data_IF_589443655656
#
_entry.id   IF_589443655656
#
_cell.length_a   1.000
_cell.length_b   1.000
_cell.length_c   1.000
_cell.angle_alpha   90.00
_cell.angle_beta   90.00
_cell.angle_gamma   90.00
#
_symmetry.space_group_name_H-M   'P 1'
#
loop_
_entity.id
_entity.type
_entity.pdbx_description
1 polymer ?
#
# COMPACT_ATOMS: atom_id res chain seq x y z
N UNK A 1 66.91 17.05 -14.92
CA UNK A 1 65.96 18.20 -14.74
C UNK A 1 64.95 17.79 -16.19
N UNK A 2 63.76 17.61 -15.29
CA UNK A 2 62.19 17.49 -16.14
C UNK A 2 61.74 16.14 -16.53
N UNK A 3 60.77 14.93 -16.90
CA UNK A 3 59.76 15.22 -16.47
C UNK A 3 58.73 13.99 -15.91
N UNK A 4 58.29 14.53 -15.09
CA UNK A 4 57.05 13.46 -14.47
C UNK A 4 56.21 13.43 -15.38
N UNK A 5 55.31 11.69 -15.63
CA UNK A 5 54.70 11.20 -16.73
C UNK A 5 53.20 11.59 -15.48
N UNK A 6 52.32 12.25 -15.87
CA UNK A 6 51.25 12.11 -15.02
C UNK A 6 50.16 11.58 -15.85
N UNK A 7 49.65 10.57 -15.98
CA UNK A 7 48.53 9.70 -16.84
C UNK A 7 47.34 11.14 -16.07
N UNK A 8 46.77 11.75 -17.34
CA UNK A 8 45.13 12.00 -16.99
C UNK A 8 44.48 11.27 -16.93
N UNK A 9 43.58 10.78 -16.01
CA UNK A 9 42.52 9.88 -15.64
C UNK A 9 41.45 11.16 -16.40
N UNK A 10 40.81 10.34 -17.21
CA UNK A 10 39.68 11.35 -18.26
C UNK A 10 38.36 10.53 -17.20
N UNK A 11 37.84 11.59 -15.80
CA UNK A 11 36.69 11.41 -15.56
C UNK A 11 35.69 11.98 -16.35
N UNK A 12 34.93 10.54 -17.13
CA UNK A 12 34.18 10.55 -17.71
C UNK A 12 32.77 11.30 -17.19
N UNK A 13 33.05 12.39 -16.95
CA UNK A 13 31.48 12.97 -16.36
C UNK A 13 30.32 12.97 -17.29
N UNK A 14 29.25 12.05 -17.36
CA UNK A 14 27.95 11.55 -18.18
C UNK A 14 27.06 12.93 -17.80
N UNK A 15 27.81 13.93 -18.62
CA UNK A 15 26.41 15.11 -18.45
C UNK A 15 25.33 14.64 -19.41
N UNK A 16 24.05 14.44 -18.24
CA UNK A 16 22.99 13.77 -19.00
C UNK A 16 22.66 15.08 -20.09
N UNK A 17 22.42 14.82 -21.31
CA UNK A 17 22.69 15.89 -22.76
C UNK A 17 20.81 16.24 -22.27
N UNK A 18 20.69 17.64 -21.25
CA UNK A 18 19.24 18.15 -21.55
C UNK A 18 18.72 18.71 -23.33
N UNK A 19 18.17 18.29 -23.62
CA UNK A 19 17.33 19.04 -25.00
C UNK A 19 17.79 19.72 -25.42
N UNK A 20 18.05 20.70 -26.55
CA UNK A 20 18.36 21.99 -26.90
C UNK A 20 16.41 23.15 -26.82
N UNK A 21 15.78 22.07 -26.50
CA UNK A 21 14.44 22.40 -26.43
C UNK A 21 13.97 22.60 -25.41
N UNK A 22 14.45 22.25 -23.93
CA UNK A 22 14.16 22.50 -22.51
C UNK A 22 15.10 22.64 -21.27
N UNK A 23 14.70 23.15 -20.50
CA UNK A 23 16.02 23.11 -19.39
C UNK A 23 14.76 23.03 -17.88
N UNK A 24 15.49 22.41 -17.63
CA UNK A 24 15.28 22.26 -16.09
C UNK A 24 16.01 22.52 -14.50
N UNK A 25 15.70 23.80 -14.32
CA UNK A 25 16.86 23.88 -13.08
C UNK A 25 15.83 23.31 -11.56
N UNK A 26 16.69 22.56 -11.16
CA UNK A 26 16.68 21.91 -9.73
C UNK A 26 17.27 21.88 -8.70
N UNK A 27 16.72 23.01 -7.43
CA UNK A 27 17.22 23.55 -6.22
C UNK A 27 16.48 22.15 -5.59
N UNK A 28 17.43 21.78 -4.40
CA UNK A 28 17.33 20.87 -3.59
C UNK A 28 17.59 21.50 -1.85
N UNK A 29 16.25 22.00 -1.58
CA UNK A 29 16.80 22.73 0.05
C UNK A 29 16.13 21.58 1.00
N UNK A 30 16.30 21.60 2.62
CA UNK A 30 16.34 20.73 2.93
C UNK A 30 15.54 19.92 3.24
N UNK A 31 13.92 20.63 3.65
CA UNK A 31 12.73 19.84 3.33
C UNK A 31 11.58 20.32 2.31
N UNK A 32 12.23 20.87 0.74
CA UNK A 32 11.37 20.98 -0.04
C UNK A 32 12.36 21.09 -1.27
N UNK A 33 11.63 21.05 -2.35
CA UNK A 33 12.47 21.50 -3.68
C UNK A 33 11.73 22.53 -4.58
N UNK A 34 12.41 23.13 -5.38
CA UNK A 34 12.22 24.34 -5.96
C UNK A 34 12.35 23.76 -7.75
N UNK A 35 11.69 23.35 -8.22
CA UNK A 35 11.84 22.90 -9.70
C UNK A 35 11.18 23.85 -11.05
N UNK A 36 12.71 24.72 -11.73
CA UNK A 36 11.70 25.60 -13.03
C UNK A 36 12.02 24.69 -14.08
N UNK A 37 11.01 24.40 -14.75
CA UNK A 37 10.59 24.02 -16.14
C UNK A 37 10.76 25.14 -17.32
N UNK A 38 11.56 25.24 -18.02
CA UNK A 38 11.54 26.71 -19.32
C UNK A 38 11.32 25.68 -20.46
N UNK A 39 10.33 25.69 -21.25
CA UNK A 39 9.80 25.05 -22.53
C UNK A 39 10.19 26.15 -23.26
N UNK A 40 11.13 25.70 -24.09
CA UNK A 40 11.07 26.68 -25.45
C UNK A 40 10.09 26.83 -26.59
N UNK A 41 9.15 25.49 -26.59
CA UNK A 41 8.10 25.48 -27.60
C UNK A 41 6.97 26.39 -27.64
N UNK A 42 6.56 26.69 -28.72
CA UNK A 42 5.39 28.59 -28.01
C UNK A 42 4.23 27.59 -28.10
N UNK A 43 3.91 26.16 -28.16
CA UNK A 43 2.93 25.33 -28.04
C UNK A 43 2.34 24.39 -26.97
N UNK A 44 3.80 24.07 -26.32
CA UNK A 44 3.69 23.92 -24.81
C UNK A 44 2.66 24.24 -23.64
N UNK A 45 1.40 23.97 -23.30
CA UNK A 45 0.92 24.39 -22.06
C UNK A 45 1.31 24.01 -20.98
N UNK A 46 1.68 25.02 -20.15
CA UNK A 46 2.93 24.91 -18.97
C UNK A 46 2.40 24.62 -17.94
N UNK A 47 0.70 24.75 -17.82
CA UNK A 47 -0.17 24.68 -16.94
C UNK A 47 -0.52 23.33 -17.05
N UNK A 48 0.04 21.95 -18.08
CA UNK A 48 -0.17 20.41 -18.19
C UNK A 48 0.99 19.54 -17.27
N UNK A 49 2.09 20.08 -17.40
CA UNK A 49 2.91 19.55 -16.28
C UNK A 49 2.74 19.57 -14.78
N UNK A 50 3.32 18.22 -13.97
CA UNK A 50 3.14 17.65 -13.10
C UNK A 50 4.59 17.03 -12.61
N UNK A 51 4.60 17.82 -11.24
CA UNK A 51 5.45 16.84 -10.10
C UNK A 51 5.03 16.06 -9.93
N UNK A 52 4.93 14.84 -9.95
CA UNK A 52 4.18 13.77 -9.31
C UNK A 52 2.82 13.93 -9.69
N UNK A 53 2.18 14.21 -8.15
CA UNK A 53 0.85 14.56 -8.17
C UNK A 53 0.56 15.74 -7.98
N UNK A 54 1.74 16.75 -8.26
CA UNK A 54 1.37 18.26 -7.34
C UNK A 54 1.29 18.91 -8.88
N UNK A 55 0.35 20.26 -9.26
CA UNK A 55 0.24 21.23 -10.07
C UNK A 55 1.32 22.28 -10.12
N UNK A 56 2.08 23.12 -11.15
CA UNK A 56 2.86 24.19 -10.74
C UNK A 56 2.54 25.07 -9.51
N UNK A 57 2.91 25.47 -8.84
CA UNK A 57 2.87 26.43 -7.49
C UNK A 57 2.62 28.04 -8.53
N UNK A 58 3.33 27.90 -9.74
CA UNK A 58 3.32 29.16 -10.60
C UNK A 58 3.30 28.84 -12.06
N UNK A 59 2.83 29.89 -13.37
CA UNK A 59 3.07 29.20 -14.23
C UNK A 59 2.62 30.19 -15.42
N UNK A 60 3.97 30.64 -16.39
CA UNK A 60 3.71 31.84 -17.61
C UNK A 60 3.59 30.83 -18.65
N UNK A 61 3.98 31.99 -19.68
CA UNK A 61 3.79 31.04 -21.31
C UNK A 61 4.96 30.08 -21.59
N UNK A 62 5.94 30.05 -20.84
CA UNK A 62 7.19 29.52 -21.17
C UNK A 62 7.84 28.66 -20.01
N UNK A 63 7.22 29.15 -18.69
CA UNK A 63 7.69 28.47 -17.69
C UNK A 63 7.10 27.59 -16.63
N UNK A 64 6.96 26.51 -16.07
CA UNK A 64 6.09 25.91 -14.73
C UNK A 64 7.39 25.58 -14.20
N UNK A 65 6.63 26.72 -12.58
CA UNK A 65 7.62 26.64 -11.50
C UNK A 65 7.07 25.72 -10.52
N UNK A 66 7.50 25.16 -9.46
CA UNK A 66 7.06 24.15 -8.19
C UNK A 66 7.89 24.56 -7.61
N UNK A 67 7.20 24.96 -5.85
CA UNK A 67 7.90 24.55 -5.03
C UNK A 67 6.80 23.85 -3.88
N UNK A 68 7.46 22.59 -3.54
CA UNK A 68 6.79 21.59 -3.35
C UNK A 68 7.84 20.93 -2.13
N UNK A 69 7.19 20.66 -0.94
CA UNK A 69 7.29 20.03 0.14
C UNK A 69 7.83 18.25 -0.14
N UNK A 70 8.68 17.93 0.10
CA UNK A 70 9.09 16.32 0.22
C UNK A 70 8.40 15.31 0.56
N UNK A 71 7.34 15.80 1.64
CA UNK A 71 6.03 14.96 2.05
C UNK A 71 4.87 15.31 1.12
N UNK A 72 4.97 16.01 0.32
CA UNK A 72 3.96 15.95 -0.63
C UNK A 72 3.75 15.89 -1.55
N UNK A 73 2.69 15.88 -2.69
CA UNK A 73 3.03 15.02 -3.91
C UNK A 73 3.50 14.15 -4.83
N UNK A 74 3.82 12.54 -3.83
CA UNK A 74 4.24 11.57 -4.07
C UNK A 74 5.66 11.55 -3.95
N UNK A 75 6.70 12.39 -3.21
CA UNK A 75 7.94 12.11 -3.33
C UNK A 75 8.40 10.77 -2.72
N UNK A 76 8.80 9.68 -3.46
CA UNK A 76 9.73 8.64 -2.74
C UNK A 76 11.44 9.19 -2.17
N UNK A 77 10.95 8.53 -1.05
CA UNK A 77 11.84 8.76 0.28
C UNK A 77 12.79 7.62 -0.13
N UNK A 78 13.94 7.19 -0.40
CA UNK A 78 14.81 6.02 -0.37
C UNK A 78 15.73 6.33 0.76
N UNK A 79 16.41 5.49 1.25
CA UNK A 79 17.07 5.28 2.18
C UNK A 79 18.27 4.16 1.75
N UNK A 80 19.38 4.08 1.58
CA UNK A 80 20.53 3.44 1.35
C UNK A 80 21.87 3.77 1.88
N UNK A 81 22.06 3.21 2.99
CA UNK A 81 23.54 3.27 3.82
C UNK A 81 23.36 4.70 4.65
N UNK A 82 24.39 5.75 4.22
CA UNK A 82 24.53 6.71 4.35
C UNK A 82 23.74 8.01 3.71
N UNK A 83 22.62 7.73 2.93
CA UNK A 83 22.28 8.50 1.80
C UNK A 83 21.35 8.12 1.76
N UNK A 84 20.14 9.48 2.50
CA UNK A 84 19.06 9.39 2.00
C UNK A 84 18.44 10.68 0.73
N UNK A 85 17.33 9.90 -0.18
CA UNK A 85 16.96 10.25 -1.41
C UNK A 85 15.63 11.02 -1.47
N UNK A 86 15.39 11.67 -2.26
CA UNK A 86 14.04 12.09 -2.45
C UNK A 86 14.07 12.35 -3.94
N UNK A 87 12.68 11.46 -4.68
CA UNK A 87 13.03 11.07 -5.81
C UNK A 87 11.35 11.62 -6.47
N UNK A 88 11.29 12.21 -7.44
CA UNK A 88 9.90 12.07 -8.12
C UNK A 88 10.09 12.27 -9.89
N UNK A 89 8.83 12.07 -10.36
CA UNK A 89 9.11 12.30 -11.80
C UNK A 89 8.14 13.92 -12.43
N UNK A 90 9.03 14.74 -13.20
CA UNK A 90 8.47 15.65 -13.91
C UNK A 90 7.67 15.25 -15.00
N UNK A 91 5.79 15.03 -15.15
CA UNK A 91 5.73 14.46 -16.54
C UNK A 91 5.13 15.78 -16.89
N UNK A 92 4.81 15.85 -18.54
CA UNK A 92 3.89 16.50 -18.84
C UNK A 92 2.47 15.79 -19.73
N UNK A 93 1.21 16.46 -19.56
CA UNK A 93 0.32 15.72 -19.90
C UNK A 93 0.13 16.28 -20.80
N UNK A 94 0.13 15.65 -21.98
CA UNK A 94 -0.52 16.07 -23.61
C UNK A 94 -2.31 16.45 -23.96
N UNK A 95 -2.74 17.19 -23.68
CA UNK A 95 -3.76 16.88 -24.18
C UNK A 95 -3.99 16.10 -26.10
N UNK A 96 -5.46 15.27 -26.27
CA UNK A 96 -5.38 14.37 -27.09
C UNK A 96 -4.97 15.40 -28.49
N UNK A 97 -5.45 16.42 -28.85
CA UNK A 97 -5.51 17.17 -29.85
C UNK A 97 -4.10 18.05 -29.88
N UNK A 98 -2.94 17.53 -29.12
CA UNK A 98 -1.88 18.45 -28.73
C UNK A 98 -0.48 17.44 -30.02
N UNK A 99 0.15 18.36 -30.60
CA UNK A 99 1.17 17.66 -31.27
C UNK A 99 2.40 17.34 -30.22
N UNK A 100 2.44 17.73 -29.18
CA UNK A 100 3.31 17.32 -27.84
C UNK A 100 2.96 16.15 -27.80
N UNK A 101 4.08 14.70 -27.31
CA UNK A 101 3.94 13.29 -26.90
C UNK A 101 3.96 13.96 -25.23
N UNK A 102 2.89 12.88 -24.51
CA UNK A 102 3.64 12.72 -23.12
C UNK A 102 4.70 12.42 -22.95
N UNK A 103 5.74 12.88 -22.01
CA UNK A 103 7.02 12.65 -21.37
C UNK A 103 7.35 13.09 -20.04
N UNK A 104 8.02 12.37 -19.37
CA UNK A 104 8.56 12.17 -18.16
C UNK A 104 10.25 12.31 -17.78
N UNK A 105 10.46 13.19 -16.93
CA UNK A 105 11.84 13.14 -16.60
C UNK A 105 12.35 13.29 -14.93
N UNK A 106 13.04 12.55 -14.25
CA UNK A 106 13.34 12.01 -13.30
C UNK A 106 13.77 12.96 -12.73
N UNK A 107 12.88 13.50 -11.36
CA UNK A 107 13.43 14.46 -10.46
C UNK A 107 13.71 13.73 -9.30
N UNK A 108 15.45 13.79 -8.71
CA UNK A 108 15.92 13.56 -7.58
C UNK A 108 17.07 14.62 -6.56
N UNK A 109 16.45 14.15 -5.38
CA UNK A 109 17.65 14.94 -4.28
C UNK A 109 18.31 14.35 -3.42
N UNK A 110 19.27 14.59 -3.20
CA UNK A 110 19.86 13.75 -2.31
C UNK A 110 20.94 14.48 -1.47
N UNK A 111 20.98 13.42 0.34
CA UNK A 111 21.57 14.17 1.20
C UNK A 111 22.12 13.01 1.95
N UNK A 112 23.18 13.59 2.51
CA UNK A 112 23.93 13.02 3.62
C UNK A 112 22.47 12.66 4.70
N UNK A 113 22.91 11.23 5.07
CA UNK A 113 22.05 10.90 6.37
C UNK A 113 22.49 11.80 8.19
N UNK A 114 21.66 12.59 8.69
CA UNK A 114 22.09 12.86 9.47
C UNK A 114 22.58 12.11 10.70
N UNK A 115 23.08 12.56 11.75
CA UNK A 115 23.73 11.36 12.51
C UNK A 115 22.43 11.03 13.77
N UNK A 116 21.83 11.73 13.71
CA UNK A 116 20.76 12.04 14.55
C UNK A 116 19.18 11.32 13.72
N UNK A 117 19.98 10.94 12.28
CA UNK A 117 18.50 10.36 11.85
C UNK A 117 18.10 9.21 12.21
N UNK A 118 16.74 8.82 13.08
CA UNK A 118 16.04 8.17 12.98
C UNK A 118 15.09 7.94 11.90
N UNK A 119 14.73 7.04 10.77
CA UNK A 119 14.17 6.85 9.94
C UNK A 119 12.93 7.32 10.71
N UNK A 120 11.91 8.49 10.80
CA UNK A 120 10.28 8.58 11.31
C UNK A 120 10.32 7.18 10.75
N UNK A 121 9.51 6.27 12.18
CA UNK A 121 9.35 4.87 12.18
C UNK A 121 8.38 5.34 11.43
N UNK A 122 8.60 4.43 10.21
CA UNK A 122 7.45 4.47 9.38
C UNK A 122 6.21 3.81 9.55
N UNK A 123 5.41 4.74 9.91
CA UNK A 123 4.10 3.97 10.76
C UNK A 123 4.01 2.94 10.55
N UNK A 124 3.90 1.60 10.90
CA UNK A 124 4.17 0.27 10.25
C UNK A 124 3.30 0.25 9.17
N UNK A 125 4.15 0.62 7.98
CA UNK A 125 2.63 0.58 6.70
C UNK A 125 1.16 0.46 7.16
N UNK A 126 0.88 1.64 7.56
CA UNK A 126 -0.96 1.93 8.23
C UNK A 126 -1.37 2.36 7.15
N UNK A 127 -1.90 1.97 6.02
CA UNK A 127 -2.79 2.31 5.09
C UNK A 127 -3.72 2.89 5.73
N UNK A 128 -3.75 4.08 5.86
CA UNK A 128 -5.21 4.91 5.94
C UNK A 128 -5.85 5.34 5.16
N UNK A 129 -7.44 5.15 5.10
CA UNK A 129 -8.07 5.20 3.98
C UNK A 129 -9.08 5.87 4.84
N UNK A 130 -9.83 6.32 4.09
CA UNK A 130 -10.84 7.68 4.15
C UNK A 130 -12.29 7.85 3.72
N UNK A 131 -13.46 7.33 4.30
CA UNK A 131 -14.82 7.56 3.58
C UNK A 131 -15.77 7.88 5.15
N UNK A 132 -16.21 8.82 4.85
CA UNK A 132 -17.14 9.28 5.98
C UNK A 132 -17.11 9.15 7.78
N UNK A 133 -16.20 9.81 7.54
CA UNK A 133 -15.37 10.29 9.17
C UNK A 133 -14.73 8.29 9.48
N UNK A 134 -14.58 7.59 9.19
CA UNK A 134 -13.68 6.39 9.14
C UNK A 134 -12.43 6.25 8.18
N UNK A 135 -11.77 6.13 9.51
CA UNK A 135 -10.20 5.62 9.17
C UNK A 135 -9.90 4.23 9.20
N UNK A 136 -9.94 3.47 7.93
CA UNK A 136 -9.62 2.00 8.05
C UNK A 136 -7.96 1.91 8.61
N UNK A 137 -7.28 1.21 9.19
CA UNK A 137 -6.01 0.86 9.07
C UNK A 137 -6.01 -1.04 8.91
N UNK A 138 -4.72 -1.39 8.59
CA UNK A 138 -4.14 -2.63 8.65
C UNK A 138 -2.51 -2.43 8.57
N UNK A 139 -2.66 -3.68 9.70
CA UNK A 139 -0.60 -3.79 9.40
C UNK A 139 -0.03 -4.95 10.02
N UNK A 140 1.01 -5.35 9.80
CA UNK A 140 1.93 -6.73 10.40
C UNK A 140 1.88 -6.20 11.78
N UNK A 141 1.83 -7.42 13.16
CA UNK A 141 1.77 -7.12 14.12
C UNK A 141 2.80 -8.03 14.79
N UNK A 142 3.64 -7.73 15.99
CA UNK A 142 4.23 -9.04 16.78
C UNK A 142 3.51 -9.94 17.56
N UNK A 143 4.04 -11.31 17.46
CA UNK A 143 3.07 -12.37 17.57
C UNK A 143 2.01 -12.14 19.04
N UNK A 144 2.17 -11.36 19.99
CA UNK A 144 1.17 -11.03 21.13
C UNK A 144 0.33 -10.18 20.88
N UNK A 145 0.56 -9.40 19.39
CA UNK A 145 -0.22 -8.37 18.71
C UNK A 145 0.27 -7.02 19.70
N UNK A 146 0.87 -6.62 20.79
CA UNK A 146 0.75 -5.43 21.20
C UNK A 146 1.35 -4.22 20.56
N UNK A 147 2.26 -4.57 19.26
CA UNK A 147 2.44 -3.97 18.59
C UNK A 147 2.75 -4.08 17.27
N UNK A 148 3.26 -2.98 16.16
CA UNK A 148 3.80 -3.09 15.14
C UNK A 148 4.93 -4.83 15.24
N UNK A 149 4.72 -5.26 13.91
CA UNK A 149 5.69 -5.94 14.38
C UNK A 149 7.44 -5.54 13.68
N UNK A 150 8.53 -5.89 14.25
CA UNK A 150 9.56 -5.73 13.86
C UNK A 150 10.43 -5.58 12.79
N UNK A 151 10.07 -6.83 12.44
CA UNK A 151 10.27 -7.76 10.55
C UNK A 151 8.67 -8.00 10.03
N UNK A 152 8.91 -7.94 8.67
CA UNK A 152 8.52 -8.27 7.35
C UNK A 152 9.10 -9.48 6.67
N UNK A 153 9.70 -10.31 7.47
CA UNK A 153 10.33 -11.73 6.59
C UNK A 153 10.06 -12.52 7.99
N UNK A 154 9.54 -13.91 7.37
CA UNK A 154 8.71 -14.80 7.93
C UNK A 154 9.00 -16.01 7.48
N UNK A 155 9.64 -17.09 8.45
CA UNK A 155 9.69 -18.43 8.14
C UNK A 155 8.77 -19.31 7.82
N UNK A 156 8.81 -19.89 6.91
CA UNK A 156 7.72 -21.18 6.95
C UNK A 156 6.82 -21.72 7.86
N UNK A 157 5.71 -21.64 7.44
CA UNK A 157 5.30 -22.65 8.47
C UNK A 157 4.90 -21.35 9.96
N UNK A 158 5.62 -20.51 10.11
CA UNK A 158 6.02 -19.82 11.65
C UNK A 158 3.97 -18.64 11.24
N UNK A 159 3.85 -17.79 11.95
CA UNK A 159 2.68 -17.54 11.88
C UNK A 159 3.13 -15.71 11.51
N UNK A 160 2.32 -14.93 10.77
CA UNK A 160 1.84 -13.67 10.58
C UNK A 160 0.94 -13.41 10.96
N UNK A 161 1.15 -12.75 12.15
CA UNK A 161 0.47 -11.88 12.63
C UNK A 161 -0.11 -10.74 12.00
N UNK A 162 -1.92 -10.35 11.67
CA UNK A 162 -2.12 -9.18 10.95
C UNK A 162 -3.12 -8.60 11.58
N UNK A 163 -3.01 -7.53 12.03
CA UNK A 163 -3.89 -7.07 12.50
C UNK A 163 -4.81 -5.82 11.87
N UNK A 164 -6.50 -5.39 11.56
CA UNK A 164 -7.10 -4.62 10.92
C UNK A 164 -8.10 -3.90 12.05
N UNK A 165 -8.14 -2.41 12.12
CA UNK A 165 -8.76 -1.79 12.38
C UNK A 165 -9.53 -0.67 11.72
N UNK A 166 -10.99 -0.18 12.58
CA UNK A 166 -11.66 1.35 12.01
C UNK A 166 -11.58 2.04 12.89
N UNK A 167 -11.25 3.34 13.28
CA UNK A 167 -11.81 4.11 13.46
C UNK A 167 -12.51 5.25 13.13
N UNK A 168 -13.55 5.33 14.29
CA UNK A 168 -14.89 5.73 14.26
C UNK A 168 -14.97 7.66 14.86
N UNK A 169 -14.76 8.75 13.88
CA UNK A 169 -14.68 10.07 14.83
C UNK A 169 -16.20 10.55 15.06
N UNK A 170 -17.09 10.31 14.61
CA UNK A 170 -18.37 10.46 15.20
C UNK A 170 -19.48 9.20 14.21
N UNK A 171 -19.03 8.20 14.58
CA UNK A 171 -20.14 7.31 13.96
C UNK A 171 -20.54 6.17 14.64
N UNK A 172 -21.62 5.27 14.71
CA UNK A 172 -22.47 4.70 15.40
C UNK A 172 -21.39 3.33 15.54
N UNK A 173 -21.15 2.18 16.66
CA UNK A 173 -20.11 1.49 16.69
C UNK A 173 -20.33 0.43 15.72
N UNK A 174 -19.30 -0.09 14.76
CA UNK A 174 -19.38 -0.62 13.69
C UNK A 174 -18.31 -1.72 13.83
N UNK A 175 -18.93 -3.27 13.28
CA UNK A 175 -18.19 -4.45 13.33
C UNK A 175 -17.06 -3.98 11.95
N UNK A 176 -15.76 -4.46 11.94
CA UNK A 176 -14.85 -4.72 11.07
C UNK A 176 -14.60 -6.25 10.78
N UNK A 177 -14.38 -6.24 9.57
CA UNK A 177 -14.71 -7.88 8.87
C UNK A 177 -13.63 -7.69 8.05
N UNK A 178 -12.83 -8.38 6.85
CA UNK A 178 -12.00 -9.12 6.33
C UNK A 178 -13.33 -9.94 5.45
N UNK A 179 -13.86 -9.31 4.41
CA UNK A 179 -14.19 -10.43 3.32
C UNK A 179 -13.63 -10.89 2.33
N UNK A 180 -12.34 -10.35 2.33
CA UNK A 180 -11.78 -10.88 0.87
C UNK A 180 -10.50 -10.67 1.13
N UNK A 181 -9.03 -11.60 1.02
CA UNK A 181 -7.29 -11.28 1.57
C UNK A 181 -6.87 -12.14 0.31
N UNK A 182 -6.44 -11.56 -0.55
CA UNK A 182 -5.18 -12.65 -1.30
C UNK A 182 -3.69 -12.42 -1.46
N UNK A 183 -3.13 -12.88 -1.65
CA UNK A 183 -1.30 -12.67 -1.69
C UNK A 183 -0.95 -12.42 -3.04
N UNK A 184 0.15 -12.00 -3.25
CA UNK A 184 0.31 -11.94 -5.03
C UNK A 184 1.84 -11.22 -4.67
N UNK A 185 2.65 -11.42 -5.78
CA UNK A 185 4.14 -11.05 -5.56
C UNK A 185 3.90 -9.62 -6.36
N UNK A 186 2.95 -9.04 -6.25
CA UNK A 186 2.91 -8.13 -6.97
C UNK A 186 1.99 -6.65 -5.78
N UNK A 187 2.42 -5.36 -6.18
CA UNK A 187 1.68 -4.59 -5.06
C UNK A 187 0.53 -3.47 -5.89
N UNK A 188 0.32 -4.07 -7.36
CA UNK A 188 -0.54 -4.26 -7.85
C UNK A 188 -1.43 -5.79 -8.31
N UNK A 189 -2.89 -5.86 -8.33
CA UNK A 189 -3.51 -6.88 -8.80
C UNK A 189 -3.61 -7.01 -10.46
N UNK A 190 -3.35 -7.29 -11.08
CA UNK A 190 -3.43 -7.58 -12.49
C UNK A 190 -4.51 -9.21 -12.70
N UNK A 191 -4.99 -9.27 -13.60
CA UNK A 191 -5.93 -10.51 -13.95
C UNK A 191 -5.27 -11.81 -14.00
N UNK A 192 -3.99 -10.97 -14.60
CA UNK A 192 -3.02 -12.44 -14.83
C UNK A 192 -1.92 -12.96 -13.78
N UNK A 193 -2.28 -11.83 -12.79
CA UNK A 193 -1.16 -12.70 -11.08
C UNK A 193 -1.86 -13.50 -10.87
N UNK A 194 -0.91 -14.40 -10.65
CA UNK A 194 -0.75 -15.70 -9.87
C UNK A 194 -0.98 -15.03 -8.31
N UNK A 195 -1.79 -15.73 -7.43
CA UNK A 195 -2.56 -15.34 -6.42
C UNK A 195 -2.70 -16.49 -5.57
N UNK A 196 -2.89 -16.04 -4.32
CA UNK A 196 -3.13 -17.60 -3.07
C UNK A 196 -4.14 -16.88 -2.40
N UNK A 197 -5.02 -17.46 -2.40
CA UNK A 197 -6.68 -17.22 -1.20
C UNK A 197 -6.27 -17.59 -0.40
N UNK A 198 -6.49 -16.23 0.63
CA UNK A 198 -5.86 -16.25 2.01
C UNK A 198 -7.87 -16.52 2.74
N UNK A 199 -8.40 -15.19 2.32
CA UNK A 199 -9.84 -15.31 2.62
C UNK A 199 -10.39 -14.84 1.41
N UNK A 200 -11.53 -15.69 1.73
CA UNK A 200 -12.86 -15.67 0.36
C UNK A 200 -14.03 -16.16 0.46
N UNK A 201 -15.13 -16.03 0.01
CA UNK A 201 -16.60 -16.09 -0.16
C UNK A 201 -17.45 -15.13 1.11
N UNK A 202 -16.62 -13.92 1.32
CA UNK A 202 -17.41 -12.82 2.32
C UNK A 202 -17.01 -13.25 4.18
N UNK A 203 -15.71 -13.24 3.64
CA UNK A 203 -14.84 -13.43 5.20
C UNK A 203 -14.81 -15.03 5.93
N UNK A 204 -14.59 -16.35 5.18
CA UNK A 204 -14.30 -17.77 5.15
C UNK A 204 -12.53 -17.49 4.99
N UNK A 205 -12.16 -17.73 6.30
CA UNK A 205 -10.30 -17.77 6.29
C UNK A 205 -10.15 -19.08 5.29
N UNK A 206 -10.36 -19.56 4.00
CA UNK A 206 -9.97 -20.67 3.30
C UNK A 206 -8.81 -21.45 3.76
N UNK A 207 -7.90 -20.78 3.92
CA UNK A 207 -6.43 -21.08 4.28
C UNK A 207 -6.03 -21.80 5.45
N UNK A 208 -7.56 -21.89 6.27
CA UNK A 208 -7.62 -22.47 7.87
C UNK A 208 -7.96 -24.10 7.54
N UNK A 209 -8.54 -24.04 6.36
CA UNK A 209 -9.11 -25.73 5.68
C UNK A 209 -7.32 -26.32 5.95
N UNK A 210 -6.51 -25.81 5.30
CA UNK A 210 -4.93 -26.93 5.08
C UNK A 210 -3.84 -26.40 6.00
N UNK A 211 -3.96 -24.91 6.90
CA UNK A 211 -2.72 -24.35 7.67
C UNK A 211 -3.24 -24.25 8.68
N UNK A 212 -2.80 -23.74 9.80
CA UNK A 212 -2.93 -23.29 10.93
C UNK A 212 -3.88 -21.76 11.45
N UNK A 213 -4.21 -21.27 10.32
CA UNK A 213 -4.40 -20.15 10.35
C UNK A 213 -5.57 -19.73 11.03
N UNK A 214 -6.20 -18.70 11.52
CA UNK A 214 -7.32 -18.57 12.88
C UNK A 214 -7.26 -17.15 12.88
N UNK A 215 -8.49 -16.57 12.66
CA UNK A 215 -8.98 -15.84 13.86
C UNK A 215 -8.96 -15.79 14.85
N UNK A 216 -8.26 -14.48 15.53
CA UNK A 216 -7.90 -14.20 17.29
C UNK A 216 -9.22 -13.53 17.89
N UNK A 217 -9.43 -14.14 18.98
CA UNK A 217 -10.85 -13.36 19.95
C UNK A 217 -10.65 -12.08 19.64
N UNK A 218 -11.98 -11.53 19.69
CA UNK A 218 -12.23 -10.26 18.86
C UNK A 218 -12.27 -9.61 20.66
N UNK A 219 -11.18 -8.96 20.88
CA UNK A 219 -11.46 -7.89 21.87
C UNK A 219 -12.61 -6.17 21.87
N UNK A 220 -12.20 -5.88 20.43
CA UNK A 220 -13.58 -4.82 20.13
C UNK A 220 -14.15 -4.80 18.76
N UNK A 221 -15.53 -4.61 18.16
CA UNK A 221 -16.05 -4.41 17.22
C UNK A 221 -15.44 -4.07 16.45
N UNK A 222 -14.72 -3.22 16.86
CA UNK A 222 -13.67 -2.06 15.50
C UNK A 222 -12.38 -2.67 14.79
N UNK A 223 -12.26 -3.69 15.32
CA UNK A 223 -10.90 -4.42 15.26
C UNK A 223 -10.53 -6.17 15.01
N UNK A 224 -10.14 -6.85 14.37
CA UNK A 224 -9.99 -8.14 13.83
C UNK A 224 -8.62 -8.08 14.32
N UNK A 225 -8.05 -9.29 14.58
CA UNK A 225 -7.00 -9.60 14.46
C UNK A 225 -6.63 -11.52 13.47
N UNK A 226 -5.86 -11.77 12.80
CA UNK A 226 -5.87 -13.05 12.10
C UNK A 226 -4.32 -13.22 12.25
N UNK A 227 -4.53 -14.41 12.71
CA UNK A 227 -3.04 -15.03 12.65
C UNK A 227 -2.69 -16.09 11.59
N UNK A 228 -2.16 -15.78 10.37
CA UNK A 228 -2.28 -16.34 9.13
C UNK A 228 -0.87 -17.60 9.12
N UNK A 229 -0.48 -18.48 8.99
CA UNK A 229 0.52 -19.25 8.63
C UNK A 229 1.45 -18.88 7.71
N UNK A 230 1.80 -18.63 7.15
CA UNK A 230 2.79 -18.47 6.74
C UNK A 230 3.25 -19.86 5.47
N UNK A 231 2.79 -19.48 4.49
CA UNK A 231 1.98 -20.35 3.24
C UNK A 231 3.68 -20.38 2.08
N UNK A 232 3.76 -21.43 1.80
CA UNK A 232 4.56 -22.04 0.35
C UNK A 232 4.01 -21.45 -1.62
N UNK A 233 4.38 -19.76 -1.53
CA UNK A 233 4.13 -19.76 -2.19
C UNK A 233 5.05 -18.10 -2.48
N UNK A 234 5.56 -17.75 -3.61
CA UNK A 234 6.97 -16.77 -4.37
C UNK A 234 7.85 -17.01 -3.17
N UNK A 235 8.20 -18.15 -2.70
CA UNK A 235 9.46 -18.11 -1.43
C UNK A 235 10.75 -17.25 -1.91
N UNK A 236 11.36 -16.66 -0.53
CA UNK A 236 12.53 -15.57 -0.91
C UNK A 236 11.94 -14.53 -1.72
N UNK A 237 11.04 -14.28 -2.36
CA UNK A 237 10.67 -13.22 -3.46
C UNK A 237 9.78 -12.46 -2.16
N UNK A 238 9.66 -10.94 -2.87
CA UNK A 238 8.15 -10.16 -2.27
C UNK A 238 7.07 -10.58 -2.13
N UNK A 239 6.38 -10.70 -1.27
CA UNK A 239 4.82 -11.01 -1.28
C UNK A 239 3.96 -9.61 -1.19
N UNK A 240 3.02 -9.62 -1.40
CA UNK A 240 1.77 -8.13 -1.11
C UNK A 240 0.58 -9.04 -0.46
N UNK A 241 -0.24 -8.86 0.71
CA UNK A 241 -1.21 -9.76 0.90
C UNK A 241 -2.06 -8.22 0.56
N UNK A 242 -3.14 -8.61 -0.15
CA UNK A 242 -4.30 -7.58 -0.97
C UNK A 242 -5.86 -8.13 -0.07
N UNK A 243 -6.20 -7.00 1.00
CA UNK A 243 -7.35 -7.45 1.53
C UNK A 243 -8.69 -6.10 1.17
N UNK A 244 -9.91 -6.85 1.22
CA UNK A 244 -11.32 -5.71 1.11
C UNK A 244 -11.88 -5.93 2.57
N UNK A 245 -11.43 -4.66 3.52
CA UNK A 245 -11.99 -4.29 4.70
C UNK A 245 -13.52 -3.67 4.56
N UNK A 246 -14.24 -4.64 5.50
CA UNK A 246 -15.14 -3.36 5.36
C UNK A 246 -16.04 -3.28 6.73
N UNK A 247 -16.51 -2.29 7.13
CA UNK A 247 -17.09 -1.73 8.51
C UNK A 247 -18.83 -1.53 8.08
N UNK A 248 -19.15 -2.88 9.13
CA UNK A 248 -20.65 -2.75 9.00
C UNK A 248 -21.34 -2.50 10.26
N UNK A 249 -22.46 -2.41 10.20
CA UNK A 249 -23.79 -2.19 11.48
C UNK A 249 -23.51 -3.70 11.81
N UNK A 250 -23.26 -3.78 13.46
CA UNK A 250 -23.67 -4.61 13.68
C UNK A 250 -25.08 -5.14 14.14
N UNK A 251 -25.59 -5.04 13.59
CA UNK A 251 -27.27 -5.38 13.71
C UNK A 251 -28.10 -5.92 12.40
N UNK A 252 -28.30 -7.19 12.37
CA UNK A 252 -28.58 -7.81 10.98
C UNK A 252 -27.37 -8.58 10.05
N UNK A 253 -26.33 -9.28 10.98
CA UNK A 253 -25.23 -10.37 10.71
C UNK A 253 -26.15 -10.97 9.85
N UNK A 254 -25.66 -11.84 8.80
CA UNK A 254 -25.92 -12.77 8.20
C UNK A 254 -24.61 -13.58 7.44
N UNK A 255 -24.53 -14.59 6.48
CA UNK A 255 -23.94 -15.37 5.68
C UNK A 255 -23.06 -14.90 4.91
N UNK A 256 -23.30 -13.18 4.49
CA UNK A 256 -22.65 -12.93 4.39
C UNK A 256 -21.75 -11.19 4.49
N UNK A 257 -21.62 -11.31 6.32
CA UNK A 257 -21.45 -10.24 7.06
C UNK A 257 -20.30 -10.95 8.10
N UNK A 258 -19.59 -12.09 7.79
CA UNK A 258 -18.97 -13.25 8.91
C UNK A 258 -17.31 -12.82 8.62
N UNK A 259 -16.89 -14.10 9.99
CA UNK A 259 -15.37 -13.77 10.02
C UNK A 259 -15.73 -15.31 10.59
N UNK A 260 -15.28 -16.56 9.67
CA UNK A 260 -15.25 -17.72 10.05
C UNK A 260 -13.86 -18.61 9.57
N UNK A 261 -13.40 -18.86 10.27
CA UNK A 261 -12.39 -19.88 10.40
C UNK A 261 -12.30 -21.49 10.41
N UNK A 262 -11.48 -22.34 9.55
CA UNK A 262 -11.93 -24.14 10.04
C UNK A 262 -11.14 -24.25 10.94
N UNK A 263 -11.88 -24.66 11.94
CA UNK A 263 -11.44 -25.77 13.24
C UNK A 263 -11.12 -27.19 12.79
N UNK A 264 -10.31 -27.88 12.96
CA UNK A 264 -10.13 -29.42 12.23
C UNK A 264 -10.84 -30.24 13.16
N UNK A 265 -11.03 -29.88 14.11
CA UNK A 265 -12.12 -31.07 15.14
C UNK A 265 -13.45 -30.52 14.72
N UNK A 266 -13.90 -29.47 14.90
CA UNK A 266 -15.84 -29.04 14.95
C UNK A 266 -15.65 -27.94 13.48
N UNK A 267 -15.40 -28.02 12.51
CA UNK A 267 -15.24 -27.32 11.40
C UNK A 267 -15.44 -26.03 11.20
N UNK A 268 -16.85 -25.51 10.32
CA UNK A 268 -16.65 -23.69 10.05
C UNK A 268 -16.95 -23.02 11.49
N UNK A 269 -16.30 -22.35 12.15
CA UNK A 269 -16.74 -21.91 13.20
C UNK A 269 -16.82 -20.32 12.90
N UNK A 270 -17.38 -19.48 13.94
CA UNK A 270 -18.28 -17.76 13.33
C UNK A 270 -16.95 -17.97 14.54
N UNK A 271 -16.32 -16.33 14.40
CA UNK A 271 -15.31 -15.71 15.35
C UNK A 271 -16.16 -15.33 16.44
N UNK A 272 -17.04 -14.09 15.96
CA UNK A 272 -17.79 -13.63 17.58
C UNK A 272 -18.62 -14.15 18.28
N UNK A 273 -19.24 -15.62 18.08
CA UNK A 273 -20.12 -16.40 18.41
C UNK A 273 -20.43 -17.44 17.59
N UNK A 274 -19.30 -18.70 18.15
CA UNK A 274 -19.47 -19.92 17.69
C UNK A 274 -20.83 -20.66 17.65
N UNK A 275 -21.95 -20.14 18.46
CA UNK A 275 -23.48 -20.82 18.58
C UNK A 275 -24.05 -20.13 17.25
N UNK A 276 -23.51 -19.18 16.42
CA UNK A 276 -24.22 -18.75 15.30
C UNK A 276 -22.80 -19.38 14.07
N UNK A 277 -22.72 -20.39 14.05
CA UNK A 277 -21.80 -21.12 13.10
C UNK A 277 -22.41 -21.35 11.86
N UNK A 278 -23.58 -21.80 12.19
CA UNK A 278 -24.84 -22.14 10.62
C UNK A 278 -24.47 -20.69 9.82
N UNK A 279 -23.83 -19.48 10.41
CA UNK A 279 -23.58 -18.47 9.09
C UNK A 279 -22.62 -19.09 8.56
N UNK A 280 -21.59 -19.65 8.63
CA UNK A 280 -20.13 -20.05 7.63
C UNK A 280 -20.89 -21.60 6.93
N UNK A 281 -22.12 -22.47 7.29
CA UNK A 281 -22.03 -23.26 6.65
C UNK A 281 -21.68 -23.09 4.73
N UNK A 282 -22.07 -21.55 4.14
CA UNK A 282 -22.00 -21.22 3.10
C UNK A 282 -20.21 -20.99 2.32
N UNK A 283 -19.70 -21.67 3.56
CA UNK A 283 -18.53 -21.82 3.43
C UNK A 283 -17.77 -22.90 2.78
N UNK A 284 -18.10 -23.79 2.52
CA UNK A 284 -17.72 -24.93 1.62
C UNK A 284 -18.76 -24.67 0.49
N UNK A 285 -19.62 -24.09 -0.08
CA UNK A 285 -20.46 -23.42 -1.27
C UNK A 285 -20.06 -22.08 -1.62
N UNK A 286 -21.30 -21.13 -1.86
CA UNK A 286 -21.32 -19.95 -2.44
C UNK A 286 -22.12 -19.10 -1.34
N UNK A 287 -21.36 -18.11 -0.39
CA UNK A 287 -22.28 -17.31 0.33
C UNK A 287 -22.88 -16.47 -0.34
N UNK A 288 -24.17 -16.36 -0.76
CA UNK A 288 -25.38 -15.28 -1.40
C UNK A 288 -26.09 -14.79 -0.13
N UNK A 289 -26.16 -13.44 -0.27
CA UNK A 289 -27.18 -12.81 -0.46
C UNK A 289 -28.54 -12.96 -0.28
N UNK A 290 -29.34 -13.19 0.56
CA UNK A 290 -30.87 -13.39 0.21
C UNK A 290 -31.77 -12.38 -0.06
N UNK A 291 -32.16 -12.68 -1.85
CA UNK A 291 -32.85 -11.36 -2.11
C UNK A 291 -34.09 -11.35 -0.64
N UNK A 292 -34.29 -10.87 -0.08
CA UNK A 292 -35.66 -10.58 0.78
C UNK A 292 -35.39 -8.75 0.37
N UNK A 293 -37.37 -8.95 -0.14
CA UNK A 293 -37.76 -8.16 -0.64
C UNK A 293 -38.54 -7.03 0.74
N UNK A 294 -36.67 -6.34 1.56
CA UNK A 294 -37.43 -5.11 2.48
C UNK A 294 -36.87 -4.19 1.46
N UNK A 295 -37.88 -2.97 1.13
CA UNK A 295 -37.93 -1.87 0.79
C UNK A 295 -36.81 -1.42 1.94
N UNK A 296 -35.08 -1.70 1.77
CA UNK A 296 -34.96 -0.63 2.64
C UNK A 296 -33.78 -0.48 1.74
N UNK A 297 -33.57 0.36 0.62
CA UNK A 297 -32.52 0.80 -0.21
C UNK A 297 -31.97 2.05 1.22
N UNK A 298 -30.38 1.26 1.85
CA UNK A 298 -29.66 2.00 2.60
C UNK A 298 -29.12 0.99 4.05
N UNK A 299 -28.68 0.02 3.54
CA UNK A 299 -27.55 -0.19 4.58
C UNK A 299 -26.57 -1.03 3.73
N UNK A 300 -25.36 0.28 3.66
CA UNK A 300 -24.09 0.04 3.33
C UNK A 300 -23.20 0.30 4.02
N UNK A 301 -22.46 -1.01 4.60
CA UNK A 301 -21.38 -0.95 5.08
C UNK A 301 -20.35 -0.55 4.41
N UNK A 302 -19.15 0.06 4.87
CA UNK A 302 -18.03 1.25 4.17
C UNK A 302 -17.27 0.24 4.12
N UNK A 303 -16.92 -0.30 2.39
CA UNK A 303 -16.07 -1.47 1.83
C UNK A 303 -14.27 -0.40 1.84
N UNK A 304 -13.44 -0.87 2.25
CA UNK A 304 -11.95 -0.26 1.92
C UNK A 304 -11.09 -1.43 1.86
N UNK A 305 -10.23 -0.93 0.48
CA UNK A 305 -9.21 -1.70 -0.31
C UNK A 305 -7.38 -1.51 0.45
N UNK A 306 -7.09 -2.20 0.88
CA UNK A 306 -5.78 -2.20 1.46
C UNK A 306 -4.83 -3.32 1.40
N UNK A 307 -3.50 -2.84 0.93
CA UNK A 307 -2.20 -3.80 0.81
C UNK A 307 -1.28 -3.97 1.80
N UNK A 308 -0.88 -5.03 2.21
CA UNK A 308 0.02 -5.25 3.10
C UNK A 308 1.50 -5.65 2.33
N UNK A 309 2.72 -5.00 3.01
CA UNK A 309 3.71 -5.69 2.22
C UNK A 309 4.50 -4.55 1.68
N UNK A 310 6.37 -5.14 1.22
CA UNK A 310 6.15 -5.95 0.94
C UNK A 310 6.46 -7.23 2.32
N UNK A 311 6.56 -8.41 2.06
CA UNK A 311 6.68 -9.36 3.06
C UNK A 311 7.29 -10.19 2.48
N UNK A 312 8.23 -11.04 3.28
CA UNK A 312 9.05 -12.42 2.27
C UNK A 312 8.79 -13.82 3.35
N UNK A 313 8.35 -14.16 2.53
CA UNK A 313 8.62 -16.02 3.26
C UNK A 313 9.89 -16.61 3.11
N UNK A 314 10.33 -17.18 4.28
CA UNK A 314 11.24 -17.67 3.74
C UNK A 314 11.70 -19.51 3.93
N UNK A 315 12.40 -20.01 3.39
CA UNK A 315 12.60 -20.87 3.74
C UNK A 315 12.71 -21.49 5.03
N UNK A 316 12.56 -22.69 6.07
CA UNK A 316 13.10 -23.20 7.14
C UNK A 316 14.36 -23.31 6.89
N UNK A 317 15.16 -22.42 7.68
CA UNK A 317 16.31 -23.27 8.02
C UNK A 317 16.54 -24.28 8.59
N UNK A 318 17.05 -25.43 8.06
CA UNK A 318 17.31 -26.60 8.48
C UNK A 318 18.95 -27.18 9.39
#
# INVERSE_FOLDING_TARGET
MMAFFWQSALLLSLAAALSVYADMKLDCHPDFVTLVWTESRSQADTSLFRLGSCFPTSVTAREAVFSVDFNNCNFRRMVAGNQLMYANDLTYISSPDSHILPFSHPVACAYERPKDWYPLIYDPVFDTFGQGDLVFHIGLMNADFSGPAESTSFSLGSFIPIMASVAQKSHQPLLLLLEECVAASTQELHPESSTYPIIANKGCLVDSKVSRSKFETRQKPSEIHLSLQAFRFALGEEVFIHCKLVAWDPIGLDNTNKACHYNQEHGWELLDNPAYSNFCDCCDSICKSRRTRSMASGKHGVVQKAVLGPLTITEVNS
#
